data_IF_089287947904
#
_entry.id   IF_089287947904
#
_cell.length_a   1.000
_cell.length_b   1.000
_cell.length_c   1.000
_cell.angle_alpha   90.00
_cell.angle_beta   90.00
_cell.angle_gamma   90.00
#
_symmetry.space_group_name_H-M   'P 1'
#
loop_
_entity.id
_entity.type
_entity.pdbx_description
1 polymer ?
#
# COMPACT_ATOMS: atom_id res chain seq x y z
N UNK A 1 44.61 -3.04 45.32
CA UNK A 1 45.65 -2.72 43.98
C UNK A 1 44.83 -2.76 42.69
N UNK A 2 44.39 -1.51 42.20
CA UNK A 2 43.33 -1.43 40.70
C UNK A 2 44.31 -1.43 39.69
N UNK A 3 43.87 -1.87 38.69
CA UNK A 3 44.29 -2.35 37.14
C UNK A 3 43.78 -1.14 36.55
N UNK A 4 44.74 -1.16 35.33
CA UNK A 4 44.66 0.45 34.59
C UNK A 4 43.58 -0.27 33.69
N UNK A 5 42.03 0.76 33.98
CA UNK A 5 41.29 0.76 32.58
C UNK A 5 42.34 1.23 31.44
N UNK A 6 42.80 0.53 30.22
CA UNK A 6 42.89 1.03 29.04
C UNK A 6 41.84 1.57 28.01
N UNK A 7 41.84 2.69 27.97
CA UNK A 7 41.00 3.28 26.98
C UNK A 7 41.63 3.25 25.46
N UNK A 8 40.94 2.26 24.78
CA UNK A 8 41.03 1.71 23.35
C UNK A 8 41.30 3.07 22.74
N UNK A 9 42.54 3.61 22.60
CA UNK A 9 42.84 4.39 21.36
C UNK A 9 42.88 5.03 19.85
N UNK A 10 42.24 3.60 19.40
CA UNK A 10 41.92 3.49 17.95
C UNK A 10 41.02 3.35 18.06
N UNK A 11 39.67 3.01 19.14
CA UNK A 11 38.39 3.58 18.35
C UNK A 11 37.96 4.75 18.81
N UNK A 12 38.46 5.72 19.38
CA UNK A 12 38.57 7.54 19.37
C UNK A 12 39.09 7.87 18.41
N UNK A 13 40.46 7.28 17.85
CA UNK A 13 41.40 7.91 16.75
C UNK A 13 40.35 7.40 15.30
N UNK A 14 39.22 6.45 15.43
CA UNK A 14 38.48 6.07 14.47
C UNK A 14 37.14 6.53 14.44
N UNK A 15 36.65 6.82 15.48
CA UNK A 15 35.40 7.89 15.60
C UNK A 15 36.02 9.53 15.26
N UNK A 16 36.78 10.09 15.64
CA UNK A 16 37.25 11.62 15.21
C UNK A 16 38.13 11.47 13.51
N UNK A 17 38.48 10.08 12.82
CA UNK A 17 38.26 10.31 11.67
C UNK A 17 37.35 10.33 10.97
N UNK A 18 36.06 9.40 11.40
CA UNK A 18 34.99 9.36 10.94
C UNK A 18 34.12 11.03 11.02
N UNK A 19 34.20 11.49 12.01
CA UNK A 19 34.24 13.18 12.50
C UNK A 19 34.49 13.70 11.46
N UNK A 20 35.68 13.37 11.21
CA UNK A 20 36.53 14.70 10.37
C UNK A 20 36.24 14.14 8.82
N UNK A 21 36.08 13.07 8.23
CA UNK A 21 35.43 12.83 6.78
C UNK A 21 33.95 13.39 7.07
N UNK A 22 33.11 13.40 8.23
CA UNK A 22 31.37 14.24 7.81
C UNK A 22 31.61 15.40 7.94
N UNK A 23 32.71 16.03 8.15
CA UNK A 23 33.30 17.42 8.40
C UNK A 23 33.45 18.65 7.01
N UNK A 24 33.70 17.76 5.97
CA UNK A 24 34.09 18.47 4.57
C UNK A 24 32.70 18.95 4.03
N UNK A 25 32.68 20.27 3.32
CA UNK A 25 31.84 21.02 2.94
C UNK A 25 30.71 20.28 1.94
N UNK A 26 32.14 19.30 1.00
CA UNK A 26 31.26 18.62 0.20
C UNK A 26 30.58 17.48 -0.06
N UNK A 27 31.00 16.79 1.42
CA UNK A 27 30.71 15.45 1.84
C UNK A 27 28.78 15.81 2.56
N UNK A 28 28.83 17.04 2.83
CA UNK A 28 27.81 17.43 3.60
C UNK A 28 26.49 17.72 2.32
N UNK A 29 27.18 18.54 1.45
CA UNK A 29 26.20 18.39 0.29
C UNK A 29 25.81 16.89 -0.38
N UNK A 30 26.52 16.08 -0.60
CA UNK A 30 26.22 14.73 -0.84
C UNK A 30 25.41 14.07 -0.43
N UNK A 31 25.53 13.96 1.19
CA UNK A 31 24.58 13.48 1.90
C UNK A 31 22.98 14.22 1.76
N UNK A 32 23.40 15.58 1.76
CA UNK A 32 21.77 16.10 2.03
C UNK A 32 21.41 16.10 0.37
N UNK A 33 22.07 16.01 -0.56
CA UNK A 33 21.49 15.57 -1.96
C UNK A 33 20.84 13.98 -2.27
N UNK A 34 21.31 13.04 -1.37
CA UNK A 34 21.32 11.74 -1.41
C UNK A 34 19.65 11.85 -0.49
N UNK A 35 19.91 12.31 0.90
CA UNK A 35 18.91 11.91 1.39
C UNK A 35 17.58 12.65 0.67
N UNK A 36 17.35 13.75 0.00
CA UNK A 36 16.48 15.07 -0.96
C UNK A 36 16.42 13.49 -2.17
N UNK A 37 16.97 13.12 -2.42
CA UNK A 37 17.04 12.27 -3.59
C UNK A 37 15.64 10.52 -2.81
N UNK A 38 16.12 10.11 -1.60
CA UNK A 38 15.26 8.95 -1.39
C UNK A 38 14.21 9.83 -0.06
N UNK A 39 13.93 10.75 -0.33
CA UNK A 39 12.89 11.47 0.20
C UNK A 39 11.77 11.96 -0.79
N UNK A 40 12.42 11.98 -2.03
CA UNK A 40 11.23 12.65 -3.20
C UNK A 40 10.86 10.94 -3.79
N UNK A 41 12.03 10.04 -3.98
CA UNK A 41 11.32 8.59 -4.38
C UNK A 41 11.16 8.27 -3.23
N UNK A 42 10.68 8.30 -1.83
CA UNK A 42 10.00 7.55 -1.49
C UNK A 42 8.62 7.53 -0.79
N UNK A 43 8.13 9.22 -0.84
CA UNK A 43 7.26 9.76 -1.31
C UNK A 43 6.67 9.77 -2.39
N UNK A 44 7.06 9.36 -3.47
CA UNK A 44 6.30 9.19 -4.99
C UNK A 44 5.89 7.97 -5.15
N UNK A 45 6.65 7.12 -5.05
CA UNK A 45 6.35 5.42 -4.60
C UNK A 45 5.09 5.23 -3.42
N UNK A 46 5.41 5.98 -2.38
CA UNK A 46 4.32 5.66 -1.65
C UNK A 46 2.65 6.30 -1.79
N UNK A 47 2.68 7.66 -2.48
CA UNK A 47 1.78 7.76 -3.34
C UNK A 47 1.26 6.86 -4.59
N UNK A 48 2.22 6.61 -5.84
CA UNK A 48 1.88 5.35 -6.90
C UNK A 48 0.80 4.91 -6.35
N UNK A 49 1.46 3.67 -5.16
CA UNK A 49 1.10 2.40 -4.89
C UNK A 49 -0.45 3.10 -3.48
N UNK A 50 -0.03 3.34 -2.54
CA UNK A 50 -1.23 4.29 -1.58
C UNK A 50 -2.25 4.90 -2.03
N UNK A 51 -1.91 6.36 -2.94
CA UNK A 51 -3.26 6.58 -3.44
C UNK A 51 -4.02 6.22 -4.60
N UNK A 52 -3.29 5.31 -5.05
CA UNK A 52 -4.25 4.17 -5.97
C UNK A 52 -5.27 3.16 -4.85
N UNK A 53 -4.67 3.01 -3.88
CA UNK A 53 -5.08 1.90 -3.27
C UNK A 53 -6.41 2.64 -1.96
N UNK A 54 -5.98 4.34 -1.72
CA UNK A 54 -6.97 5.45 -1.26
C UNK A 54 -8.51 5.00 -1.96
N UNK A 55 -8.07 5.88 -3.77
CA UNK A 55 -9.34 6.01 -4.47
C UNK A 55 -10.51 4.90 -4.62
N UNK A 56 -9.84 3.73 -4.75
CA UNK A 56 -10.49 2.47 -4.60
C UNK A 56 -10.88 2.05 -3.85
N UNK A 57 -10.36 2.35 -2.19
CA UNK A 57 -11.11 1.85 -0.78
C UNK A 57 -12.20 3.05 -0.76
N UNK A 58 -12.18 4.26 -1.20
CA UNK A 58 -13.20 4.80 -1.34
C UNK A 58 -14.64 4.76 -2.72
N UNK A 59 -14.19 4.04 -3.76
CA UNK A 59 -14.99 3.81 -4.48
C UNK A 59 -16.14 1.82 -4.11
N UNK A 60 -15.17 1.47 -3.70
CA UNK A 60 -15.81 0.17 -2.62
C UNK A 60 -16.70 0.73 -1.39
N UNK A 61 -16.57 1.61 -1.26
CA UNK A 61 -17.30 2.27 0.30
C UNK A 61 -18.66 3.07 -0.63
N UNK A 62 -18.21 3.73 -1.54
CA UNK A 62 -19.11 4.30 -2.76
C UNK A 62 -20.26 2.86 -2.88
N UNK A 63 -19.38 1.98 -3.62
CA UNK A 63 -20.57 0.90 -4.28
C UNK A 63 -21.26 0.23 -2.72
N UNK A 64 -20.83 0.26 -1.95
CA UNK A 64 -21.54 -0.51 -1.06
C UNK A 64 -22.85 0.28 -0.09
N UNK A 65 -23.00 1.46 -0.54
CA UNK A 65 -23.87 1.76 0.13
C UNK A 65 -25.53 1.75 -0.23
N UNK A 66 -26.54 1.97 0.15
CA UNK A 66 -27.63 2.15 0.16
C UNK A 66 -28.06 2.91 -0.27
N UNK A 67 -29.19 3.65 -0.95
CA UNK A 67 -29.86 4.63 -1.37
C UNK A 67 -30.40 5.63 -0.18
N UNK A 68 -30.60 4.92 0.99
CA UNK A 68 -30.99 5.43 2.46
C UNK A 68 -29.46 6.41 2.44
N UNK A 69 -28.58 5.84 2.07
CA UNK A 69 -26.87 6.82 2.64
C UNK A 69 -26.48 7.60 2.09
N UNK A 70 -27.30 8.13 0.89
CA UNK A 70 -27.00 9.28 -0.21
C UNK A 70 -25.67 10.18 0.38
N UNK A 71 -25.67 10.70 1.75
CA UNK A 71 -25.05 11.93 2.11
C UNK A 71 -23.27 11.14 1.79
N UNK A 72 -23.42 9.92 2.61
CA UNK A 72 -22.05 8.72 2.26
C UNK A 72 -21.64 8.94 1.33
N UNK A 73 -22.84 7.88 0.36
CA UNK A 73 -22.37 8.17 -1.03
C UNK A 73 -21.49 9.19 -1.99
N UNK A 74 -21.83 10.30 -1.58
CA UNK A 74 -21.25 11.47 -1.92
C UNK A 74 -20.02 11.99 -1.57
N UNK A 75 -19.76 11.80 -0.27
CA UNK A 75 -18.43 12.13 0.92
C UNK A 75 -17.45 10.63 0.25
N UNK A 76 -17.92 9.65 -0.26
CA UNK A 76 -17.20 8.98 -0.80
C UNK A 76 -16.66 9.08 -1.41
N UNK A 77 -17.56 10.02 -2.82
CA UNK A 77 -17.01 9.96 -4.12
C UNK A 77 -16.46 11.26 -4.18
N UNK A 78 -16.66 12.45 -3.45
CA UNK A 78 -15.31 12.92 -2.91
C UNK A 78 -14.17 12.91 -2.20
N UNK A 79 -13.48 11.77 -1.63
CA UNK A 79 -12.25 11.11 -1.37
C UNK A 79 -12.06 10.34 -2.64
N UNK A 80 -12.66 9.69 -3.16
CA UNK A 80 -11.91 9.12 -4.33
C UNK A 80 -11.15 9.79 -5.66
N UNK A 81 -12.43 11.17 -5.64
CA UNK A 81 -11.73 12.13 -6.94
C UNK A 81 -10.70 12.87 -6.39
N UNK A 82 -10.81 13.18 -4.88
CA UNK A 82 -9.38 13.86 -4.02
C UNK A 82 -8.33 12.88 -4.15
N UNK A 83 -8.20 11.55 -4.35
CA UNK A 83 -7.23 10.89 -4.28
C UNK A 83 -6.76 10.38 -5.86
N UNK A 84 -8.16 11.03 -6.54
CA UNK A 84 -7.49 10.85 -8.39
C UNK A 84 -6.36 11.66 -8.51
N UNK A 85 -6.63 13.19 -8.01
CA UNK A 85 -5.88 14.18 -8.27
C UNK A 85 -4.67 14.40 -7.36
N UNK A 86 -4.49 13.12 -6.57
CA UNK A 86 -3.09 13.20 -5.67
C UNK A 86 -2.08 12.26 -6.83
N UNK A 87 -2.90 11.08 -7.37
CA UNK A 87 -1.96 9.94 -7.75
C UNK A 87 -1.79 10.31 -9.34
N UNK A 88 -2.22 11.71 -9.96
CA UNK A 88 -2.15 12.23 -11.51
C UNK A 88 -1.43 12.74 -11.34
N UNK A 89 -1.11 13.98 -9.96
CA UNK A 89 0.43 14.94 -9.44
C UNK A 89 1.19 13.58 -9.37
N UNK A 90 1.10 13.15 -8.48
CA UNK A 90 2.11 11.93 -8.28
C UNK A 90 2.95 11.45 -9.72
N UNK A 91 1.87 10.96 -10.64
CA UNK A 91 2.58 9.94 -11.74
C UNK A 91 2.93 11.37 -12.87
N UNK A 92 2.85 12.37 -12.43
CA UNK A 92 3.04 13.59 -13.34
C UNK A 92 4.68 13.85 -12.60
N UNK A 93 4.50 13.94 -11.79
CA UNK A 93 6.32 14.18 -10.80
C UNK A 93 7.26 12.84 -10.84
N UNK A 94 6.31 11.81 -11.49
CA UNK A 94 7.19 10.31 -11.05
C UNK A 94 8.33 9.75 -11.87
N UNK A 95 8.02 10.77 -13.61
CA UNK A 95 8.63 10.19 -14.47
C UNK A 95 10.06 10.43 -14.55
N UNK A 96 11.07 8.95 -14.60
CA UNK A 96 12.73 9.06 -14.51
C UNK A 96 12.95 9.24 -13.03
N UNK A 97 12.05 8.95 -12.26
CA UNK A 97 12.41 8.98 -10.57
C UNK A 97 12.09 7.32 -9.99
N UNK A 98 11.21 7.33 -10.30
CA UNK A 98 10.53 5.91 -10.08
C UNK A 98 11.44 4.94 -9.81
N UNK A 99 11.38 3.96 -8.89
CA UNK A 99 12.78 2.30 -8.85
C UNK A 99 12.36 1.58 -10.45
N UNK A 100 13.00 0.50 -10.75
CA UNK A 100 12.22 -0.25 -11.62
C UNK A 100 11.78 -1.30 -10.63
N UNK A 101 12.00 -1.61 -10.12
CA UNK A 101 11.26 -2.61 -9.04
C UNK A 101 9.74 -2.35 -8.58
N UNK A 102 9.68 -0.64 -8.63
CA UNK A 102 8.41 -0.61 -8.24
C UNK A 102 7.86 -0.55 -9.80
N UNK A 103 8.12 -0.26 -10.64
CA UNK A 103 7.33 -0.09 -11.79
C UNK A 103 7.25 -1.63 -12.40
N UNK A 104 8.32 -2.20 -12.22
CA UNK A 104 7.85 -3.65 -12.63
C UNK A 104 7.34 -5.14 -11.98
N UNK A 105 7.12 -4.39 -10.39
CA UNK A 105 6.33 -5.66 -9.68
C UNK A 105 4.94 -5.78 -9.93
N UNK A 106 3.89 -5.32 -10.34
CA UNK A 106 2.45 -5.16 -10.80
C UNK A 106 1.94 -4.73 -10.04
N UNK A 107 2.42 -3.83 -8.32
CA UNK A 107 1.49 -3.02 -7.96
C UNK A 107 1.18 -1.98 -8.24
N UNK A 108 1.43 -1.21 -9.36
CA UNK A 108 0.42 0.05 -9.91
C UNK A 108 -0.50 0.01 -10.83
N UNK A 109 -0.42 -0.86 -11.32
CA UNK A 109 -1.19 -2.14 -12.15
C UNK A 109 -0.72 -3.25 -12.80
N UNK A 110 -2.28 -4.11 -13.65
CA UNK A 110 -1.68 -5.62 -13.93
C UNK A 110 -2.58 -5.56 -15.10
N UNK A 111 -1.97 -6.71 -16.41
CA UNK A 111 -3.02 -7.14 -17.13
C UNK A 111 -4.59 -6.54 -17.02
N UNK A 112 -4.64 -7.04 -15.91
CA UNK A 112 -5.94 -6.91 -15.52
C UNK A 112 -6.91 -5.51 -15.46
N UNK A 113 -6.14 -4.93 -14.73
CA UNK A 113 -6.34 -3.25 -13.99
C UNK A 113 -7.60 -2.09 -15.20
N UNK A 114 -7.04 -2.36 -16.24
CA UNK A 114 -8.09 -1.41 -17.59
C UNK A 114 -9.03 -1.87 -18.03
N UNK A 115 -9.06 -3.41 -18.13
CA UNK A 115 -10.70 -4.05 -18.26
C UNK A 115 -11.67 -4.33 -16.99
N UNK A 116 -10.67 -4.26 -15.64
CA UNK A 116 -11.52 -4.50 -14.02
C UNK A 116 -12.33 -2.97 -13.55
N UNK A 117 -11.22 -1.74 -14.18
CA UNK A 117 -11.79 -0.27 -14.23
C UNK A 117 -13.26 -0.06 -15.07
N UNK A 118 -13.08 -0.57 -16.30
CA UNK A 118 -14.27 -0.65 -17.29
C UNK A 118 -15.07 -0.84 -16.58
N UNK A 119 -15.07 -2.43 -16.25
CA UNK A 119 -16.53 -3.13 -16.31
C UNK A 119 -16.85 -2.61 -14.82
N UNK A 120 -15.81 -2.35 -13.43
CA UNK A 120 -16.74 -2.05 -12.41
C UNK A 120 -17.90 -0.73 -12.72
N UNK A 121 -16.87 0.06 -13.53
CA UNK A 121 -17.49 1.81 -13.86
C UNK A 121 -18.84 1.00 -14.49
N UNK A 122 -19.00 0.06 -15.64
CA UNK A 122 -20.34 -0.39 -16.16
C UNK A 122 -21.31 -1.09 -15.28
N UNK A 123 -21.02 -1.92 -14.09
CA UNK A 123 -21.97 -2.33 -13.21
C UNK A 123 -22.44 -1.96 -11.92
N UNK A 124 -21.75 -0.49 -11.50
CA UNK A 124 -21.62 0.25 -10.47
C UNK A 124 -22.48 1.50 -10.90
N UNK A 125 -22.10 1.84 -11.97
CA UNK A 125 -22.40 3.48 -12.42
C UNK A 125 -21.30 4.42 -11.78
N UNK A 126 -20.67 4.32 -10.97
CA UNK A 126 -19.52 5.15 -10.84
C UNK A 126 -18.27 5.21 -11.69
N UNK A 127 -18.19 6.88 -11.61
CA UNK A 127 -17.05 6.98 -12.52
C UNK A 127 -15.64 6.97 -12.14
N UNK A 128 -15.00 6.15 -12.94
CA UNK A 128 -13.19 5.70 -12.92
C UNK A 128 -12.67 6.61 -13.67
N UNK A 129 -11.74 7.31 -12.83
CA UNK A 129 -10.56 8.15 -13.94
C UNK A 129 -8.96 6.81 -14.64
N UNK A 130 -9.55 6.25 -15.81
CA UNK A 130 -9.32 5.43 -16.42
C UNK A 130 -8.06 6.07 -17.13
N UNK A 131 -7.81 7.02 -17.05
CA UNK A 131 -6.68 7.95 -17.81
C UNK A 131 -5.45 7.78 -16.51
N UNK A 132 -5.52 7.94 -15.27
CA UNK A 132 -4.85 7.18 -14.49
C UNK A 132 -3.79 6.09 -14.68
N UNK A 133 -4.73 4.80 -15.24
CA UNK A 133 -3.88 3.55 -15.66
C UNK A 133 -3.05 3.77 -16.34
N UNK A 134 -3.49 4.32 -17.72
CA UNK A 134 -2.63 4.89 -18.99
C UNK A 134 -1.27 5.80 -18.65
N UNK A 135 -1.83 6.65 -17.91
CA UNK A 135 -0.05 7.59 -17.42
C UNK A 135 0.83 6.88 -17.02
N UNK A 136 0.46 5.79 -15.76
CA UNK A 136 1.20 5.04 -14.51
C UNK A 136 1.59 4.14 -15.66
N UNK A 137 0.97 3.71 -16.96
CA UNK A 137 1.86 2.43 -18.05
C UNK A 137 3.03 3.12 -18.43
N UNK A 138 2.85 4.37 -18.61
CA UNK A 138 4.28 4.99 -19.36
C UNK A 138 5.25 5.90 -18.50
N UNK A 139 5.65 5.61 -17.46
CA UNK A 139 6.28 5.68 -16.25
C UNK A 139 7.31 5.02 -16.77
N UNK A 140 8.72 5.90 -16.87
CA UNK A 140 9.98 5.58 -16.70
C UNK A 140 10.75 5.38 -15.36
N UNK A 141 11.44 4.19 -15.27
CA UNK A 141 12.48 3.80 -14.13
C UNK A 141 13.57 5.34 -14.48
N UNK A 142 14.09 5.79 -13.62
CA UNK A 142 15.18 7.01 -13.57
C UNK A 142 16.33 6.60 -12.97
N UNK A 143 17.25 8.40 -13.07
CA UNK A 143 18.44 7.98 -11.26
C UNK A 143 17.53 9.46 -11.07
N UNK A 144 18.13 8.90 -9.69
CA UNK A 144 17.80 9.52 -8.09
C UNK A 144 18.93 10.64 -8.36
N UNK A 145 19.62 11.39 -9.57
CA UNK A 145 20.47 12.48 -9.16
C UNK A 145 19.79 13.19 -10.27
N UNK A 146 18.33 12.94 -11.38
CA UNK A 146 17.28 14.26 -11.18
C UNK A 146 16.62 14.77 -9.93
N UNK A 147 16.69 14.84 -8.82
CA UNK A 147 16.03 15.49 -8.02
C UNK A 147 16.52 16.85 -7.86
N UNK A 148 15.73 17.40 -8.01
CA UNK A 148 15.94 19.22 -7.95
C UNK A 148 15.55 19.73 -6.68
N UNK A 149 15.96 21.05 -6.20
CA UNK A 149 14.50 21.41 -4.86
C UNK A 149 13.51 22.16 -5.38
N UNK A 150 13.28 22.63 -6.79
CA UNK A 150 11.82 22.18 -7.62
C UNK A 150 10.84 21.07 -7.29
N UNK A 151 11.09 19.92 -7.33
CA UNK A 151 10.65 18.75 -7.23
C UNK A 151 10.60 18.58 -5.99
N UNK A 152 11.22 18.84 -5.08
CA UNK A 152 11.38 18.75 -3.67
C UNK A 152 10.13 18.97 -3.20
N UNK A 153 10.06 20.67 -3.42
CA UNK A 153 8.79 21.30 -2.69
C UNK A 153 7.82 21.07 -3.77
N UNK A 154 7.46 20.30 -4.78
CA UNK A 154 6.46 20.10 -5.29
C UNK A 154 5.96 18.39 -4.52
N UNK A 155 6.77 17.63 -4.21
CA UNK A 155 6.22 17.11 -3.58
C UNK A 155 6.12 16.98 -1.99
N UNK A 156 6.81 17.51 -1.61
CA UNK A 156 6.53 18.42 0.32
C UNK A 156 4.80 18.39 0.36
N UNK A 157 4.56 19.42 -1.08
CA UNK A 157 3.00 19.91 -0.99
C UNK A 157 1.88 19.32 -1.58
N UNK A 158 2.41 17.84 -1.85
CA UNK A 158 1.62 16.46 -2.33
C UNK A 158 1.55 15.65 -1.17
N UNK A 159 2.40 15.29 -0.52
CA UNK A 159 2.43 15.03 0.71
C UNK A 159 1.44 15.63 1.85
N UNK A 160 1.83 16.96 1.89
CA UNK A 160 0.88 17.96 2.50
C UNK A 160 -0.49 17.76 2.38
N UNK A 161 -0.94 17.74 1.09
CA UNK A 161 -2.38 17.47 0.33
C UNK A 161 -3.28 16.12 1.09
N UNK A 162 -2.08 15.08 0.78
CA UNK A 162 -2.52 13.56 0.44
C UNK A 162 -2.66 13.15 2.27
N UNK A 163 -1.86 14.08 3.41
CA UNK A 163 -2.10 13.93 4.89
C UNK A 163 -3.58 14.57 5.15
N UNK A 164 -3.68 15.98 4.43
CA UNK A 164 -5.22 15.84 4.76
C UNK A 164 -6.49 15.59 4.49
N UNK A 165 -5.99 14.60 2.79
CA UNK A 165 -7.39 14.09 2.75
C UNK A 165 -7.10 12.67 3.49
N UNK A 166 -6.36 12.23 4.30
CA UNK A 166 -6.18 10.75 5.08
C UNK A 166 -6.31 10.40 6.02
N UNK A 167 -6.54 12.45 7.03
CA UNK A 167 -6.90 12.61 7.89
C UNK A 167 -8.49 12.35 7.75
N UNK A 168 -8.92 13.01 6.60
CA UNK A 168 -10.42 13.35 7.15
C UNK A 168 -10.96 11.65 6.35
N UNK A 169 -10.55 10.70 5.37
CA UNK A 169 -10.65 9.63 5.07
C UNK A 169 -10.89 8.90 6.05
N UNK A 170 -9.90 8.82 6.89
CA UNK A 170 -9.72 7.93 8.33
C UNK A 170 -11.12 8.05 8.86
N UNK A 171 -11.21 9.04 9.32
CA UNK A 171 -12.55 10.25 10.26
C UNK A 171 -13.63 9.42 9.79
N UNK A 172 -13.73 9.66 8.46
CA UNK A 172 -14.83 9.15 7.46
C UNK A 172 -15.01 7.96 7.57
N UNK A 173 -14.34 6.79 7.40
CA UNK A 173 -14.15 5.50 7.99
C UNK A 173 -14.84 4.86 8.88
N UNK A 174 -13.96 5.46 9.89
CA UNK A 174 -14.31 4.98 11.34
C UNK A 174 -15.87 5.60 11.55
N UNK A 175 -16.18 6.83 11.30
CA UNK A 175 -17.94 7.37 11.55
C UNK A 175 -18.64 6.04 10.33
N UNK A 176 -18.30 5.32 9.61
CA UNK A 176 -19.03 4.31 9.00
C UNK A 176 -18.72 3.20 9.46
N UNK A 177 -17.73 2.50 10.01
CA UNK A 177 -17.71 1.66 10.82
C UNK A 177 -18.61 1.73 12.38
N UNK A 178 -18.41 2.56 13.21
CA UNK A 178 -19.27 2.74 14.31
C UNK A 178 -20.36 2.85 13.95
N UNK A 179 -20.83 3.27 12.91
CA UNK A 179 -22.46 3.98 12.70
C UNK A 179 -23.43 2.15 12.44
N UNK A 180 -22.40 1.62 11.77
CA UNK A 180 -22.40 -0.14 10.99
C UNK A 180 -22.57 -1.09 12.38
N UNK A 181 -21.26 -0.91 13.31
CA UNK A 181 -21.58 -1.43 14.79
C UNK A 181 -22.71 -1.29 15.38
N UNK A 182 -22.92 0.12 14.99
CA UNK A 182 -24.58 0.49 16.34
C UNK A 182 -25.68 -0.15 15.31
N UNK A 183 -25.43 -0.75 14.64
CA UNK A 183 -26.78 -1.20 13.72
C UNK A 183 -27.93 0.44 13.38
N UNK A 184 -26.54 1.89 12.99
CA UNK A 184 -27.76 2.52 12.41
C UNK A 184 -27.35 3.21 10.90
N UNK A 185 -26.42 1.98 10.31
CA UNK A 185 -26.55 2.00 8.94
C UNK A 185 -25.97 0.73 8.90
N UNK A 186 -26.39 0.65 6.96
CA UNK A 186 -26.47 -0.97 6.45
C UNK A 186 -25.47 -0.49 5.27
N UNK A 187 -24.43 -1.09 4.97
CA UNK A 187 -23.54 -1.30 3.58
C UNK A 187 -23.06 -3.07 3.62
N UNK A 188 -22.67 -2.99 2.08
CA UNK A 188 -22.71 -4.66 1.58
C UNK A 188 -21.45 -4.72 2.34
N UNK A 189 -20.45 -4.08 2.72
CA UNK A 189 -19.08 -3.83 2.97
C UNK A 189 -18.93 -4.27 4.38
N UNK A 190 -18.18 -5.69 4.86
CA UNK A 190 -18.06 -6.38 6.24
C UNK A 190 -17.62 -5.46 7.10
N UNK A 191 -17.96 -5.42 8.30
CA UNK A 191 -17.34 -4.44 9.30
C UNK A 191 -15.44 -4.76 9.38
N UNK A 192 -15.57 -5.73 9.45
CA UNK A 192 -13.96 -5.94 9.08
C UNK A 192 -13.07 -5.61 8.15
N UNK A 193 -13.96 -5.60 7.06
CA UNK A 193 -13.34 -4.80 5.68
C UNK A 193 -13.74 -3.52 6.06
N UNK A 194 -14.12 -2.75 6.93
CA UNK A 194 -14.13 -1.55 6.70
C UNK A 194 -12.89 -1.54 8.30
N UNK A 195 -12.48 -2.07 8.67
CA UNK A 195 -11.65 -2.18 9.61
C UNK A 195 -10.18 -2.15 9.19
N UNK A 196 -10.08 -2.90 8.16
CA UNK A 196 -8.91 -3.64 7.39
C UNK A 196 -8.73 -2.04 6.41
N UNK A 197 -9.81 -1.37 5.70
CA UNK A 197 -8.97 -0.17 4.85
C UNK A 197 -9.32 1.21 5.69
N UNK A 198 -9.25 1.18 7.21
CA UNK A 198 -8.77 2.11 8.18
C UNK A 198 -7.29 1.54 8.23
N UNK A 199 -6.78 0.63 8.62
CA UNK A 199 -5.37 0.43 8.85
C UNK A 199 -4.58 1.07 7.77
N UNK A 200 -4.98 0.39 6.42
CA UNK A 200 -4.23 0.78 5.67
C UNK A 200 -3.95 1.80 5.09
N UNK A 201 -5.45 2.51 5.50
CA UNK A 201 -4.97 4.40 5.34
C UNK A 201 -4.26 4.92 6.35
N UNK A 202 -4.54 4.72 7.53
CA UNK A 202 -3.14 4.99 8.79
C UNK A 202 -2.07 4.44 8.44
N UNK A 203 -1.82 3.25 7.92
CA UNK A 203 -0.26 3.06 7.79
C UNK A 203 0.57 4.14 6.52
N UNK A 204 -0.42 4.14 5.45
CA UNK A 204 0.50 5.51 4.34
C UNK A 204 0.19 6.87 5.23
N UNK A 205 -0.54 7.22 6.08
CA UNK A 205 -0.11 8.42 6.86
C UNK A 205 0.78 8.58 7.70
N UNK A 206 0.74 7.11 8.56
CA UNK A 206 2.41 7.21 9.25
C UNK A 206 3.86 7.18 8.11
N UNK A 207 3.65 6.26 7.31
CA UNK A 207 4.77 6.51 5.73
C UNK A 207 5.34 8.03 5.73
N UNK A 208 4.06 8.54 5.26
CA UNK A 208 4.31 10.12 4.96
C UNK A 208 4.65 11.34 5.90
N UNK A 209 4.26 10.82 7.17
CA UNK A 209 4.52 11.87 8.48
C UNK A 209 5.75 11.29 8.78
N UNK A 210 6.75 10.27 8.65
CA UNK A 210 7.73 9.95 8.95
C UNK A 210 8.59 10.63 8.02
N UNK A 211 8.36 10.27 6.51
CA UNK A 211 8.96 11.14 5.61
C UNK A 211 9.28 12.53 5.83
N UNK A 212 8.38 13.20 6.02
CA UNK A 212 8.58 14.29 6.68
C UNK A 212 8.99 15.19 7.79
N UNK A 213 9.62 14.00 8.49
CA UNK A 213 9.91 14.11 10.01
C UNK A 213 11.83 13.84 9.42
N UNK A 214 11.74 13.13 7.75
CA UNK A 214 13.27 12.87 7.58
C UNK A 214 13.39 11.24 8.10
N UNK A 215 12.24 10.49 8.80
CA UNK A 215 12.45 9.22 9.15
C UNK A 215 12.62 8.38 7.41
N UNK A 216 13.75 8.34 6.63
CA UNK A 216 13.15 7.95 5.54
C UNK A 216 13.74 6.04 6.08
N UNK A 217 13.65 5.39 7.07
CA UNK A 217 14.82 4.15 7.17
C UNK A 217 13.22 2.92 7.24
N UNK A 218 11.81 3.56 6.92
CA UNK A 218 11.08 2.38 6.60
C UNK A 218 10.70 1.66 7.62
N UNK A 219 9.52 0.64 7.79
CA UNK A 219 9.12 -0.15 8.64
C UNK A 219 10.34 -1.39 8.97
N UNK A 220 10.59 -1.81 10.26
CA UNK A 220 11.26 -3.16 10.13
C UNK A 220 10.34 -4.31 9.16
N UNK A 221 11.25 -5.29 9.33
CA UNK A 221 10.72 -6.36 7.91
C UNK A 221 9.61 -7.17 9.03
N UNK A 222 9.95 -7.33 10.37
CA UNK A 222 9.07 -7.82 11.75
C UNK A 222 7.66 -7.28 11.04
N UNK A 223 7.82 -5.84 11.52
CA UNK A 223 6.52 -5.02 11.34
C UNK A 223 5.67 -5.16 9.81
N UNK A 224 6.64 -5.26 9.16
CA UNK A 224 6.09 -5.28 7.37
C UNK A 224 5.48 -6.86 7.57
N UNK A 225 5.95 -7.39 7.94
CA UNK A 225 5.38 -9.40 8.02
C UNK A 225 4.00 -9.24 8.68
N UNK A 226 4.00 -8.62 10.06
CA UNK A 226 2.96 -8.83 10.98
C UNK A 226 1.78 -7.65 10.06
N UNK A 227 1.85 -6.76 9.71
CA UNK A 227 0.96 -6.07 8.48
C UNK A 227 0.40 -6.76 7.73
N UNK A 228 1.20 -7.08 7.00
CA UNK A 228 0.93 -7.88 5.46
C UNK A 228 0.55 -9.20 5.76
N UNK A 229 0.95 -9.89 6.20
CA UNK A 229 0.69 -10.79 6.28
C UNK A 229 -0.88 -11.07 7.36
N UNK A 230 -1.47 -9.92 8.35
CA UNK A 230 -2.89 -9.76 8.27
C UNK A 230 -3.73 -9.46 7.37
N UNK A 231 -2.89 -8.70 6.69
CA UNK A 231 -4.06 -7.92 5.30
C UNK A 231 -4.23 -9.25 4.55
N UNK A 232 -3.52 -10.05 4.00
CA UNK A 232 -3.37 -11.17 3.40
C UNK A 232 -4.29 -12.57 3.95
N UNK A 233 -4.21 -12.31 5.07
CA UNK A 233 -5.59 -13.16 6.01
C UNK A 233 -6.53 -13.20 5.53
N UNK A 234 -7.11 -11.64 5.52
CA UNK A 234 -8.00 -10.75 5.76
C UNK A 234 -8.93 -11.07 4.00
N UNK A 235 -7.30 -10.74 3.20
CA UNK A 235 -8.08 -10.72 1.79
C UNK A 235 -8.96 -12.19 1.96
N UNK A 236 -8.26 -13.41 2.27
CA UNK A 236 -8.30 -14.73 1.59
C UNK A 236 -10.22 -14.40 2.30
N UNK A 237 -10.34 -14.15 3.63
CA UNK A 237 -11.64 -14.40 4.45
C UNK A 237 -12.53 -13.76 3.44
N UNK A 238 -12.20 -12.42 3.05
CA UNK A 238 -12.94 -11.52 1.55
C UNK A 238 -13.72 -12.37 0.59
N UNK A 239 -12.75 -13.12 0.12
CA UNK A 239 -12.66 -13.65 -1.08
C UNK A 239 -13.72 -14.74 -0.80
N UNK A 240 -13.47 -15.50 0.35
CA UNK A 240 -13.97 -16.77 0.76
C UNK A 240 -15.62 -16.22 0.89
N UNK A 241 -15.74 -15.16 1.64
CA UNK A 241 -17.60 -14.61 1.98
C UNK A 241 -18.10 -14.05 0.65
N UNK A 242 -17.12 -13.73 -0.56
CA UNK A 242 -17.79 -12.60 -1.53
C UNK A 242 -18.10 -13.76 -2.93
N UNK A 243 -17.45 -14.77 -2.86
CA UNK A 243 -17.49 -16.37 -3.70
C UNK A 243 -19.31 -16.74 -3.87
N UNK A 244 -19.86 -16.57 -4.98
CA UNK A 244 -21.32 -17.64 -4.69
C UNK A 244 -21.00 -19.07 -3.84
N UNK A 245 -21.68 -19.46 -3.03
CA UNK A 245 -22.17 -20.43 -2.43
C UNK A 245 -21.81 -21.56 -3.26
N UNK A 246 -21.58 -21.76 -4.60
CA UNK A 246 -21.72 -22.65 -5.26
C UNK A 246 -20.37 -22.91 -5.97
N UNK A 247 -19.04 -22.23 -5.86
CA UNK A 247 -17.92 -21.67 -5.70
C UNK A 247 -17.17 -22.75 -4.64
N UNK A 248 -17.56 -24.08 -4.34
CA UNK A 248 -16.88 -24.59 -3.31
C UNK A 248 -15.65 -24.80 -3.14
N UNK A 249 -15.14 -25.14 -4.03
CA UNK A 249 -13.45 -25.59 -4.26
C UNK A 249 -12.93 -24.20 -3.76
N UNK A 250 -13.67 -23.09 -4.60
CA UNK A 250 -12.70 -21.94 -4.89
C UNK A 250 -12.53 -21.29 -2.94
N UNK A 251 -13.83 -21.19 -2.45
CA UNK A 251 -14.04 -20.77 -0.76
C UNK A 251 -13.28 -21.82 -0.04
N UNK A 252 -13.11 -23.30 -0.50
CA UNK A 252 -12.52 -23.79 0.55
C UNK A 252 -10.55 -23.82 0.31
N UNK A 253 -10.50 -23.64 -0.91
CA UNK A 253 -8.94 -22.95 -1.11
C UNK A 253 -8.74 -21.74 -0.36
N UNK A 254 -9.79 -20.52 -0.44
CA UNK A 254 -9.63 -19.16 0.38
C UNK A 254 -9.87 -19.53 1.73
N UNK A 255 -9.97 -20.41 1.88
CA UNK A 255 -10.27 -20.86 3.83
C UNK A 255 -9.02 -21.28 4.38
N UNK A 256 -8.15 -22.10 3.36
CA UNK A 256 -6.71 -22.73 3.39
C UNK A 256 -6.07 -21.57 3.76
N UNK A 257 -5.52 -20.40 2.76
CA UNK A 257 -5.37 -19.54 2.82
C UNK A 257 -5.14 -18.64 4.29
N UNK A 258 -6.61 -17.99 4.55
CA UNK A 258 -6.47 -18.03 5.68
C UNK A 258 -6.20 -18.10 7.06
N UNK A 259 -6.05 -19.56 6.85
CA UNK A 259 -5.29 -20.25 7.80
C UNK A 259 -3.91 -20.35 8.10
N UNK A 260 -3.29 -20.26 6.70
CA UNK A 260 -2.02 -20.40 6.05
C UNK A 260 -1.36 -19.40 7.47
N UNK A 261 -1.87 -17.90 6.88
CA UNK A 261 -1.55 -16.85 6.91
C UNK A 261 -1.90 -16.41 8.35
N UNK A 262 -2.79 -16.76 8.76
CA UNK A 262 -2.96 -16.56 10.91
C UNK A 262 -1.90 -17.47 11.61
N UNK A 263 -1.29 -18.51 10.63
CA UNK A 263 -0.26 -19.19 11.43
C UNK A 263 0.99 -18.49 11.33
N UNK A 264 1.41 -17.76 9.90
CA UNK A 264 2.21 -16.94 10.00
C UNK A 264 2.62 -15.93 10.69
N UNK A 265 1.05 -15.37 10.44
CA UNK A 265 1.18 -14.01 11.38
C UNK A 265 1.46 -14.49 13.47
N UNK A 266 0.76 -15.18 13.59
CA UNK A 266 1.29 -15.75 14.70
C UNK A 266 2.65 -15.90 15.32
N UNK A 267 3.56 -16.67 14.17
CA UNK A 267 4.96 -16.79 14.46
C UNK A 267 5.94 -14.85 13.69
N UNK A 268 5.23 -14.39 12.64
CA UNK A 268 5.53 -13.39 12.66
C UNK A 268 5.64 -12.42 14.44
N UNK A 269 4.62 -12.82 15.03
CA UNK A 269 4.69 -11.86 16.08
C UNK A 269 5.70 -12.64 17.22
N UNK A 270 5.71 -13.48 16.92
CA UNK A 270 6.33 -14.12 18.23
C UNK A 270 7.98 -14.39 17.96
N UNK A 271 8.29 -14.80 16.83
CA UNK A 271 9.83 -14.92 16.67
C UNK A 271 10.77 -13.76 16.45
N UNK A 272 11.86 -13.82 17.54
CA UNK A 272 13.02 -12.82 16.95
C UNK A 272 14.14 -13.14 15.72
N UNK A 273 14.17 -14.49 15.19
CA UNK A 273 15.31 -14.38 14.10
C UNK A 273 14.36 -14.44 12.47
N UNK A 274 14.78 -13.84 11.99
CA UNK A 274 14.23 -12.72 11.01
C UNK A 274 14.38 -13.59 9.65
N UNK A 275 15.16 -14.61 9.39
CA UNK A 275 14.82 -15.19 7.52
C UNK A 275 14.52 -15.99 7.47
N UNK A 276 13.74 -16.77 8.39
CA UNK A 276 12.96 -18.18 8.53
C UNK A 276 11.51 -17.69 8.17
N UNK A 277 10.98 -16.52 8.86
CA UNK A 277 9.56 -16.34 9.01
C UNK A 277 9.44 -15.49 7.19
N UNK A 278 10.72 -14.59 6.92
CA UNK A 278 10.30 -13.89 5.63
C UNK A 278 10.34 -14.81 4.49
N UNK A 279 10.63 -15.68 4.68
CA UNK A 279 10.73 -16.63 3.10
C UNK A 279 9.97 -17.56 3.65
N UNK A 280 9.24 -17.54 3.95
CA UNK A 280 8.04 -18.36 4.36
C UNK A 280 6.46 -17.77 3.93
N UNK A 281 6.56 -16.59 4.41
CA UNK A 281 5.72 -15.46 3.95
C UNK A 281 5.74 -15.31 2.59
N UNK A 282 7.05 -14.93 2.10
CA UNK A 282 6.88 -14.75 0.33
C UNK A 282 6.79 -15.97 -0.68
N UNK A 283 7.30 -17.26 0.07
CA UNK A 283 6.02 -18.40 -0.41
C UNK A 283 5.40 -18.65 -0.96
N UNK A 284 4.58 -18.57 0.48
CA UNK A 284 3.18 -18.19 0.21
C UNK A 284 2.34 -17.33 -0.36
N UNK A 285 3.13 -15.74 -0.24
CA UNK A 285 2.20 -14.68 -1.19
C UNK A 285 2.53 -15.26 -2.27
N UNK A 286 3.55 -15.77 -3.33
CA UNK A 286 3.54 -16.37 -4.49
C UNK A 286 2.65 -17.24 -4.63
N UNK A 287 2.25 -18.14 -4.11
CA UNK A 287 1.09 -18.57 -4.11
C UNK A 287 0.07 -18.42 -4.12
N UNK A 288 -0.33 -16.85 -3.21
CA UNK A 288 -1.72 -16.50 -2.87
C UNK A 288 -1.92 -15.45 -4.01
N UNK A 289 -0.47 -14.83 -4.48
CA UNK A 289 -0.76 -13.86 -6.14
C UNK A 289 -1.17 -14.76 -7.07
N UNK A 290 -0.46 -15.98 -6.85
CA UNK A 290 -1.19 -16.91 -8.37
C UNK A 290 -2.56 -17.14 -8.30
N UNK A 291 -2.97 -17.75 -7.06
CA UNK A 291 -5.23 -17.59 -6.86
C UNK A 291 -5.48 -16.50 -7.11
N UNK A 292 -5.19 -15.28 -7.22
CA UNK A 292 -5.49 -13.93 -7.01
C UNK A 292 -5.76 -13.35 -8.33
N UNK A 293 -4.50 -14.03 -9.25
CA UNK A 293 -4.40 -13.81 -10.63
C UNK A 293 -5.41 -14.41 -11.87
N UNK A 294 -5.53 -15.98 -10.91
CA UNK A 294 -6.76 -17.14 -11.79
C UNK A 294 -8.01 -16.42 -11.23
N UNK A 295 -8.70 -15.62 -10.16
CA UNK A 295 -9.60 -15.23 -9.55
C UNK A 295 -9.98 -14.12 -10.50
N UNK A 296 -8.87 -12.85 -10.64
CA UNK A 296 -9.28 -11.58 -11.25
C UNK A 296 -9.68 -12.33 -12.68
N UNK A 297 -8.47 -12.99 -13.50
CA UNK A 297 -9.10 -13.43 -14.59
C UNK A 297 -10.55 -13.83 -14.50
N UNK A 298 -10.91 -15.02 -13.41
CA UNK A 298 -12.09 -15.66 -13.69
C UNK A 298 -13.31 -14.75 -13.50
N UNK A 299 -13.39 -14.12 -12.99
CA UNK A 299 -14.22 -12.36 -12.89
C UNK A 299 -14.36 -11.81 -13.82
N UNK A 300 -13.10 -10.97 -14.04
CA UNK A 300 -13.23 -10.34 -15.70
C UNK A 300 -13.71 -11.24 -16.77
N UNK A 301 -13.65 -12.27 -17.05
CA UNK A 301 -14.03 -13.26 -18.09
C UNK A 301 -15.52 -13.92 -17.56
N UNK A 302 -16.15 -13.34 -16.54
CA UNK A 302 -17.15 -13.88 -16.23
C UNK A 302 -17.48 -15.44 -16.11
N UNK A 303 -16.08 -16.15 -15.66
CA UNK A 303 -16.17 -17.56 -15.07
C UNK A 303 -16.57 -17.60 -13.81
N UNK A 304 -15.84 -17.34 -13.07
CA UNK A 304 -16.34 -17.16 -11.25
C UNK A 304 -17.72 -16.58 -10.91
N UNK A 305 -18.33 -17.61 -10.42
CA UNK A 305 -19.45 -16.66 -9.60
C UNK A 305 -19.47 -16.01 -8.10
N UNK A 306 -19.41 -14.64 -8.46
CA UNK A 306 -19.46 -13.90 -7.26
C UNK A 306 -19.42 -12.46 -7.24
N UNK A 307 -20.05 -11.49 -5.45
CA UNK A 307 -20.31 -10.90 -6.00
C UNK A 307 -19.08 -9.84 -5.76
N UNK A 308 -17.96 -10.22 -5.99
CA UNK A 308 -16.73 -9.16 -6.34
C UNK A 308 -16.13 -8.64 -7.43
N UNK A 309 -16.64 -7.23 -7.19
CA UNK A 309 -16.17 -6.28 -7.96
C UNK A 309 -14.92 -6.35 -9.15
N UNK A 310 -14.89 -6.28 -10.45
CA UNK A 310 -13.58 -6.12 -10.65
C UNK A 310 -12.46 -6.26 -10.46
N UNK A 311 -12.35 -4.81 -10.39
CA UNK A 311 -11.58 -3.94 -9.45
C UNK A 311 -11.24 -4.67 -8.48
N UNK A 312 -12.04 -5.01 -7.62
CA UNK A 312 -11.66 -5.70 -6.52
C UNK A 312 -10.38 -6.47 -6.37
N UNK A 313 -10.89 -7.28 -7.24
CA UNK A 313 -10.25 -8.23 -7.13
C UNK A 313 -8.67 -7.81 -7.86
N UNK A 314 -8.53 -7.13 -8.55
CA UNK A 314 -7.24 -6.27 -9.31
C UNK A 314 -6.20 -5.81 -7.84
N UNK A 315 -7.14 -4.92 -7.30
CA UNK A 315 -6.59 -4.35 -5.89
C UNK A 315 -6.22 -5.54 -4.96
N UNK A 316 -6.94 -6.37 -4.34
CA UNK A 316 -5.81 -7.37 -3.93
C UNK A 316 -4.87 -7.99 -4.39
N UNK A 317 -5.12 -8.43 -5.78
CA UNK A 317 -3.84 -8.83 -6.07
C UNK A 317 -2.43 -8.10 -6.28
N UNK A 318 -3.02 -6.49 -6.46
CA UNK A 318 -1.31 -5.58 -6.53
C UNK A 318 -0.73 -5.08 -5.20
N UNK A 319 -1.85 -5.60 -4.39
CA UNK A 319 -1.23 -5.50 -2.38
C UNK A 319 -0.52 -7.29 -2.42
N UNK A 320 -0.76 -7.70 -3.27
CA UNK A 320 -0.13 -9.23 -3.09
C UNK A 320 1.54 -8.96 -3.57
N UNK A 321 1.30 -8.36 -4.97
CA UNK A 321 2.10 -7.68 -6.09
C UNK A 321 3.26 -7.07 -5.00
N UNK A 322 2.78 -6.04 -4.26
CA UNK A 322 3.19 -5.03 -3.22
C UNK A 322 3.98 -5.56 -1.97
N UNK A 323 3.53 -6.15 -1.56
CA UNK A 323 4.04 -7.21 -0.08
C UNK A 323 5.23 -8.70 -1.06
N UNK A 324 5.16 -9.01 -1.84
CA UNK A 324 6.08 -9.51 -2.55
C UNK A 324 7.65 -8.75 -2.78
N UNK A 325 6.84 -7.61 -3.49
CA UNK A 325 8.23 -6.72 -3.62
C UNK A 325 9.03 -6.31 -2.45
N UNK A 326 8.22 -5.79 -1.64
CA UNK A 326 9.03 -5.82 0.46
C UNK A 326 9.79 -6.59 1.04
N UNK A 327 9.01 -8.32 0.98
CA UNK A 327 9.61 -9.28 0.91
C UNK A 327 11.04 -9.99 0.53
N UNK A 328 11.19 -9.23 -0.66
CA UNK A 328 12.46 -9.06 -1.90
C UNK A 328 13.28 -8.43 -1.78
N UNK A 329 13.23 -7.09 -1.06
CA UNK A 329 13.82 -6.19 -1.07
C UNK A 329 15.17 -6.44 0.32
#
# INVERSE_FOLDING_TARGET
MGAPIFFDREAEAQIQYQRHILLQPTMRGEIALMDQAKYVTLSLELHLFFGRIMKEHALFLEAGFTPANGDFTRKADFYKRGFESVLRRAIGLSHGITDKCVLESGELFTEFTANAERQTQCFTGIPIDRELTAMAARLRCGDPCRVSPPLCRQVKQLNQTALRLLDGLIGFKESILKRVLCCRMFTVNYPLLIEHIIREAKLYRTFLRDAERGDLCGQSMKETEVFWNQIMMEHAQFIRGLLDPTEDALIKTSDAFAQEYATLLARAREVNDRSMTCQESLKETLRFRDFKTAGAKGITDCKIRSVILPLLADHVLREANHYIRLLSA
#
